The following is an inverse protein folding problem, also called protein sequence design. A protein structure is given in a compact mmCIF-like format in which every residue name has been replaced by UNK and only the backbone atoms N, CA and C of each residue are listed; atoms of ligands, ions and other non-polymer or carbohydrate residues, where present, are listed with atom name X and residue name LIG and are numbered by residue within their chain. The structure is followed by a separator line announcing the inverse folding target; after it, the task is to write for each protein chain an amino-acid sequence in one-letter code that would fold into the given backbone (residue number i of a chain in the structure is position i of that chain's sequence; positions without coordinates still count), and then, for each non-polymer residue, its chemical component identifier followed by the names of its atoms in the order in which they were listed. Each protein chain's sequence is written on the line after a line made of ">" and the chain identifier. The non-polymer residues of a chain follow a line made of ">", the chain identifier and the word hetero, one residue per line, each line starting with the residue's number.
data_IF_445418246364
#
_entry.id   IF_445418246364
#
_cell.length_a   1.000
_cell.length_b   1.000
_cell.length_c   1.000
_cell.angle_alpha   90.00
_cell.angle_beta   90.00
_cell.angle_gamma   90.00
#
_symmetry.space_group_name_H-M   'P 1'
#
loop_
_entity.id
_entity.type
_entity.pdbx_description
1 polymer ?
#
# COMPACT_ATOMS: atom_id res chain seq x y z
N UNK A 1 16.72 -0.21 -2.91
CA UNK A 1 14.98 0.08 -3.34
C UNK A 1 14.24 -0.95 -3.71
N UNK A 2 13.57 -1.96 -3.12
CA UNK A 2 12.82 -3.03 -3.38
C UNK A 2 11.98 -2.82 -3.95
N UNK A 3 11.41 -2.35 -5.45
CA UNK A 3 10.47 -1.82 -6.21
C UNK A 3 9.43 -2.39 -5.51
N UNK A 4 8.12 -1.33 -5.36
CA UNK A 4 7.01 -2.20 -4.45
C UNK A 4 6.51 -3.29 -4.74
N UNK A 5 6.43 -3.34 -6.09
CA UNK A 5 5.94 -4.68 -6.69
C UNK A 5 6.78 -6.27 -6.47
N UNK A 6 7.97 -5.82 -5.92
CA UNK A 6 8.23 -7.18 -5.21
C UNK A 6 8.04 -7.58 -4.05
N UNK A 7 7.02 -6.85 -3.22
CA UNK A 7 6.58 -7.37 -1.64
C UNK A 7 5.02 -7.73 -2.07
N UNK A 8 4.42 -7.01 -3.26
CA UNK A 8 3.37 -7.87 -3.82
C UNK A 8 3.34 -9.02 -4.35
N UNK A 9 4.61 -9.27 -4.99
CA UNK A 9 4.76 -10.66 -5.11
C UNK A 9 4.81 -11.87 -4.23
N UNK A 10 6.10 -11.34 -3.32
CA UNK A 10 6.56 -12.27 -2.18
C UNK A 10 5.63 -12.25 -1.70
N UNK A 11 4.70 -11.59 -1.21
CA UNK A 11 3.01 -11.86 0.24
C UNK A 11 2.28 -12.89 -1.13
N UNK A 12 2.42 -12.60 -2.29
CA UNK A 12 1.25 -13.58 -3.21
C UNK A 12 1.85 -15.13 -2.77
N UNK A 13 3.24 -15.24 -3.26
CA UNK A 13 3.84 -16.42 -3.20
C UNK A 13 3.42 -17.00 -2.03
N UNK A 14 3.82 -16.15 -0.96
CA UNK A 14 3.44 -17.26 0.19
C UNK A 14 2.08 -17.51 0.91
N UNK A 15 1.14 -16.38 0.53
CA UNK A 15 0.25 -16.94 0.23
C UNK A 15 -0.59 -17.84 0.14
N UNK A 16 -0.53 -17.94 -1.13
CA UNK A 16 -0.69 -19.06 -2.14
C UNK A 16 0.13 -20.59 -1.48
N UNK A 17 1.44 -20.21 -1.22
CA UNK A 17 1.76 -21.78 -0.61
C UNK A 17 1.26 -22.07 1.21
N UNK A 18 0.88 -20.79 1.56
CA UNK A 18 0.07 -21.18 3.06
C UNK A 18 -1.81 -21.29 2.87
N UNK A 19 -1.91 -21.44 0.89
CA UNK A 19 -3.29 -22.05 0.74
C UNK A 19 -4.50 -20.86 1.13
N UNK A 20 -4.17 -19.34 0.84
CA UNK A 20 -5.30 -18.44 1.01
C UNK A 20 -5.29 -18.08 -0.59
N UNK A 21 -7.20 -17.85 -0.77
CA UNK A 21 -7.14 -17.26 -1.86
C UNK A 21 -6.82 -16.12 -2.17
N UNK A 22 -6.59 -15.53 -3.70
CA UNK A 22 -6.40 -14.65 -4.18
C UNK A 22 -6.89 -13.07 -3.60
N UNK A 23 -8.19 -13.42 -3.36
CA UNK A 23 -8.94 -12.27 -2.47
C UNK A 23 -8.39 -12.11 -1.26
N UNK A 24 -8.13 -12.90 -0.37
CA UNK A 24 -7.64 -12.99 0.76
C UNK A 24 -6.15 -12.71 0.56
N UNK A 25 -5.53 -12.72 -0.16
CA UNK A 25 -3.67 -12.33 -0.79
C UNK A 25 -3.62 -11.01 -0.73
N UNK A 26 -4.67 -10.26 -1.47
CA UNK A 26 -5.00 -9.41 -2.20
C UNK A 26 -5.70 -8.15 -0.47
N UNK A 27 -6.62 -8.78 -0.05
CA UNK A 27 -6.70 -7.94 1.34
C UNK A 27 -6.24 -7.91 2.48
N UNK A 28 -5.28 -8.66 2.67
CA UNK A 28 -3.95 -8.72 3.42
C UNK A 28 -2.88 -8.08 3.36
N UNK A 29 -2.92 -7.63 1.63
CA UNK A 29 -1.68 -7.07 1.45
C UNK A 29 -2.02 -5.80 1.55
N UNK A 30 -3.33 -5.26 0.74
CA UNK A 30 -3.94 -3.92 0.96
C UNK A 30 -3.85 -3.36 2.37
N UNK A 31 -4.63 -4.19 3.54
CA UNK A 31 -4.23 -3.45 4.62
C UNK A 31 -3.06 -3.42 5.19
N UNK A 32 -2.04 -4.45 5.20
CA UNK A 32 -0.76 -4.04 5.52
C UNK A 32 -0.21 -2.40 5.01
N UNK A 33 -0.15 -2.47 3.78
CA UNK A 33 0.14 -0.81 2.78
C UNK A 33 -0.38 0.22 3.66
N UNK A 34 -1.83 -0.06 3.70
CA UNK A 34 -2.53 1.62 4.57
C UNK A 34 -1.92 1.18 5.84
N UNK A 35 -1.65 0.08 6.61
CA UNK A 35 -1.40 -0.11 7.98
C UNK A 35 -0.01 0.70 8.04
N UNK A 36 0.94 0.69 7.16
CA UNK A 36 2.19 1.05 7.12
C UNK A 36 2.29 2.79 6.72
N UNK A 37 1.82 3.28 5.87
CA UNK A 37 1.27 4.33 5.28
C UNK A 37 0.87 5.20 6.82
N UNK A 38 -0.35 4.92 7.25
CA UNK A 38 -0.61 5.21 8.15
C UNK A 38 0.09 5.19 9.55
N UNK A 39 1.06 4.35 9.99
CA UNK A 39 2.13 4.22 10.57
C UNK A 39 3.57 5.48 10.56
N UNK A 40 3.54 5.90 9.49
CA UNK A 40 4.41 6.57 8.83
C UNK A 40 3.87 8.16 8.94
N UNK A 41 2.66 8.26 8.42
CA UNK A 41 2.35 9.96 9.17
C UNK A 41 1.95 10.07 10.54
N UNK A 42 2.02 8.87 11.68
CA UNK A 42 1.85 8.76 12.90
C UNK A 42 3.36 9.58 13.09
N UNK A 43 4.64 8.63 12.94
CA UNK A 43 5.70 8.97 13.20
C UNK A 43 6.01 10.70 12.33
N UNK A 44 5.75 11.14 11.39
CA UNK A 44 5.52 12.22 11.44
C UNK A 44 5.14 13.17 12.07
N UNK A 45 4.30 12.95 13.32
CA UNK A 45 3.53 13.60 13.98
C UNK A 45 2.51 14.62 12.89
N UNK A 46 2.00 13.77 11.91
CA UNK A 46 0.37 14.36 11.32
C UNK A 46 -0.78 13.87 11.77
N UNK A 47 -0.85 12.81 12.32
CA UNK A 47 -2.35 12.48 12.90
C UNK A 47 -1.68 11.72 13.99
N UNK A 48 -3.17 11.65 15.13
CA UNK A 48 -2.82 10.74 16.19
C UNK A 48 -3.34 9.28 16.42
N UNK A 49 -2.98 8.41 17.65
CA UNK A 49 -2.99 7.24 17.59
C UNK A 49 -4.78 7.20 17.28
N UNK A 50 -5.91 8.16 17.72
CA UNK A 50 -7.25 7.99 17.75
C UNK A 50 -7.22 8.11 16.27
N UNK A 51 -7.24 9.23 15.22
CA UNK A 51 -7.03 9.85 14.17
C UNK A 51 -6.91 8.50 13.37
N UNK A 52 -5.50 7.53 13.42
CA UNK A 52 -4.82 6.62 12.57
C UNK A 52 -6.21 5.37 12.54
N UNK A 53 -6.72 5.19 13.73
CA UNK A 53 -7.81 3.76 13.92
C UNK A 53 -8.43 3.84 13.17
N UNK A 54 -9.54 5.90 13.23
CA UNK A 54 -10.59 6.46 12.20
C UNK A 54 -10.47 5.86 10.95
N UNK A 55 -9.13 6.47 10.66
CA UNK A 55 -8.72 6.37 8.86
C UNK A 55 -9.14 4.70 8.82
N UNK A 56 -8.35 4.26 9.40
CA UNK A 56 -8.34 2.39 9.08
C UNK A 56 -9.87 2.33 9.01
N UNK A 57 -10.56 2.31 9.84
CA UNK A 57 -11.73 1.94 9.69
C UNK A 57 -12.69 2.71 8.35
N UNK A 58 -12.56 3.65 8.38
CA UNK A 58 -13.07 4.36 7.09
C UNK A 58 -12.38 3.88 5.20
N UNK A 59 -11.11 3.47 5.85
CA UNK A 59 -10.37 2.99 3.98
C UNK A 59 -10.97 1.30 4.25
N UNK A 60 -11.25 0.60 5.08
CA UNK A 60 -11.45 -0.75 5.18
C UNK A 60 -12.07 -1.17 4.05
N UNK A 61 -13.37 -0.87 4.12
CA UNK A 61 -14.22 -0.63 2.67
C UNK A 61 -13.62 -0.83 1.25
N UNK A 62 -13.24 0.40 1.65
CA UNK A 62 -12.34 0.80 -0.07
C UNK A 62 -11.17 -0.26 -0.24
N UNK A 63 -10.45 -0.87 0.83
CA UNK A 63 -10.05 -1.73 0.57
C UNK A 63 -10.25 -3.32 -0.47
N UNK A 64 -11.57 -3.51 0.26
CA UNK A 64 -12.80 -4.60 -0.83
C UNK A 64 -12.86 -4.10 -1.73
N UNK A 65 -13.50 -2.89 -1.93
CA UNK A 65 -14.07 -2.12 -3.71
C UNK A 65 -12.55 -2.24 -4.64
N UNK A 66 -11.87 -2.01 -4.05
CA UNK A 66 -10.17 -1.97 -4.96
C UNK A 66 -9.92 -3.35 -4.95
N UNK A 67 -9.80 -4.40 -3.96
CA UNK A 67 -9.71 -5.75 -4.30
C UNK A 67 -10.90 -6.71 -5.96
N UNK A 68 -11.97 -6.41 -5.14
CA UNK A 68 -12.93 -6.53 -6.44
C UNK A 68 -12.82 -5.67 -7.40
N UNK A 69 -12.53 -4.78 -7.88
CA UNK A 69 -12.92 -4.00 -8.98
C UNK A 69 -11.43 -4.55 -10.21
N UNK A 70 -10.37 -4.57 -9.75
CA UNK A 70 -9.20 -5.63 -9.85
C UNK A 70 -9.25 -6.64 -9.60
N UNK A 71 -9.78 -7.49 -9.65
CA UNK A 71 -9.46 -8.89 -9.48
C UNK A 71 -9.36 -9.93 -11.10
N UNK A 72 -10.31 -9.17 -11.61
CA UNK A 72 -9.91 -10.05 -13.08
C UNK A 72 -9.21 -9.14 -13.94
N UNK A 73 -8.42 -8.54 -13.60
CA UNK A 73 -7.59 -7.60 -14.41
C UNK A 73 -6.96 -8.21 -15.24
N UNK A 74 -6.36 -8.17 -16.61
CA UNK A 74 -5.30 -8.80 -16.85
C UNK A 74 -4.25 -8.23 -17.06
N UNK A 75 -3.48 -8.86 -16.75
CA UNK A 75 -1.86 -8.76 -16.67
C UNK A 75 -0.93 -7.36 -17.66
N UNK A 76 -1.88 -7.40 -19.08
CA UNK A 76 -1.60 -6.15 -19.57
C UNK A 76 -2.03 -4.87 -19.30
N UNK A 77 -2.75 -4.99 -18.47
CA UNK A 77 -3.67 -3.32 -17.84
C UNK A 77 -2.60 -2.92 -16.95
N UNK A 78 -1.55 -3.96 -16.27
CA UNK A 78 -1.16 -3.50 -15.43
C UNK A 78 0.04 -2.37 -15.74
N UNK A 79 0.12 -1.36 -15.21
CA UNK A 79 0.65 0.15 -15.24
C UNK A 79 1.16 0.82 -13.70
N UNK A 80 2.32 1.08 -13.50
CA UNK A 80 3.37 1.57 -12.68
C UNK A 80 3.11 3.03 -12.51
N UNK A 81 2.49 4.38 -13.43
CA UNK A 81 3.12 5.39 -13.56
C UNK A 81 1.62 6.25 -12.88
N UNK A 82 1.95 7.09 -11.99
CA UNK A 82 1.36 7.54 -10.90
C UNK A 82 1.76 9.44 -11.28
N UNK A 83 1.48 9.98 -11.64
CA UNK A 83 2.35 11.30 -11.71
C UNK A 83 2.56 12.38 -10.76
N UNK A 84 1.32 12.37 -9.88
CA UNK A 84 1.53 12.85 -8.50
C UNK A 84 2.24 12.02 -7.43
N UNK A 85 2.17 10.52 -7.50
CA UNK A 85 3.65 10.16 -6.41
C UNK A 85 4.55 10.22 -7.20
N UNK A 86 4.85 10.33 -8.51
CA UNK A 86 6.31 10.23 -8.78
C UNK A 86 7.30 11.83 -8.54
N UNK A 87 6.31 12.81 -8.83
CA UNK A 87 6.14 14.21 -8.43
C UNK A 87 6.55 14.21 -6.75
N UNK A 88 5.83 13.77 -6.28
CA UNK A 88 5.97 13.82 -4.42
C UNK A 88 7.47 12.72 -4.19
N UNK A 89 7.83 11.70 -4.56
CA UNK A 89 9.24 11.11 -4.80
C UNK A 89 9.70 11.74 -5.40
N UNK A 90 10.31 12.61 -6.26
CA UNK A 90 11.29 13.65 -6.89
C UNK A 90 11.44 14.58 -5.63
N UNK A 91 10.25 14.94 -5.14
CA UNK A 91 10.59 16.36 -3.84
C UNK A 91 11.28 15.71 -2.44
N UNK A 92 10.95 14.63 -2.53
CA UNK A 92 11.46 13.12 -1.34
C UNK A 92 12.90 13.50 -1.13
N UNK A 93 13.26 12.94 -2.49
CA UNK A 93 14.70 12.43 -2.88
C UNK A 93 15.41 13.87 -3.16
N UNK A 94 15.16 15.29 -2.88
CA UNK A 94 16.18 16.64 -3.08
C UNK A 94 15.39 17.13 -1.10
N UNK A 95 14.65 16.67 -0.43
CA UNK A 95 14.54 17.22 1.09
C UNK A 95 15.49 17.43 1.61
N UNK A 96 15.94 18.67 2.42
CA UNK A 96 16.88 18.60 3.16
C UNK A 96 17.02 17.33 4.37
N UNK A 97 15.73 16.76 5.05
CA UNK A 97 16.05 15.99 6.19
C UNK A 97 15.01 15.39 5.81
N UNK A 98 15.44 13.89 6.19
CA UNK A 98 14.23 12.84 5.50
C UNK A 98 14.35 11.97 7.02
N UNK A 99 13.08 11.43 7.20
CA UNK A 99 12.78 10.18 8.33
C UNK A 99 12.69 8.70 7.63
N UNK A 100 12.47 8.84 6.20
CA UNK A 100 11.97 7.75 5.37
C UNK A 100 13.10 7.80 4.25
N UNK A 101 13.79 6.46 4.56
CA UNK A 101 14.30 6.24 2.85
C UNK A 101 13.81 6.32 1.45
N UNK A 102 12.50 6.57 1.46
CA UNK A 102 11.66 7.10 0.19
C UNK A 102 10.36 6.76 0.23
#
# INVERSE_FOLDING_TARGET
>A
MAPAHRSSVLIAAVAQHEGLTHEQACLVHGYSFITDLLGAAQRLGRLSHTEIQRVLDELRPIIGEVVEEYRDQPLDAMWSFAPTTELMGMGHERADRRLFMS
#
